data_IF_174567398159
#
_entry.id   IF_174567398159
#
_cell.length_a   1.000
_cell.length_b   1.000
_cell.length_c   1.000
_cell.angle_alpha   90.00
_cell.angle_beta   90.00
_cell.angle_gamma   90.00
#
_symmetry.space_group_name_H-M   'P 1'
#
loop_
_entity.id
_entity.type
_entity.pdbx_description
1 polymer ?
#
# COMPACT_ATOMS: atom_id res chain seq x y z
N UNK A 1 -3.90 14.25 -13.79
CA UNK A 1 -4.56 13.64 -14.76
C UNK A 1 -5.10 11.86 -14.64
N UNK A 2 -5.59 11.04 -14.29
CA UNK A 2 -5.87 9.72 -14.93
C UNK A 2 -5.53 9.08 -15.93
N UNK A 3 -5.65 10.48 -16.77
CA UNK A 3 -5.71 10.30 -18.73
C UNK A 3 -4.23 9.84 -18.96
N UNK A 4 -2.86 10.13 -17.60
CA UNK A 4 -1.45 9.30 -18.61
C UNK A 4 -1.15 8.00 -17.65
N UNK A 5 -2.26 7.77 -17.01
CA UNK A 5 -1.83 6.30 -16.58
C UNK A 5 -2.24 5.16 -17.69
N UNK A 6 -1.00 4.19 -17.38
CA UNK A 6 -0.96 3.18 -18.50
C UNK A 6 -2.06 2.17 -17.77
N UNK A 7 -2.73 1.48 -19.03
CA UNK A 7 -4.46 0.72 -18.80
C UNK A 7 -4.33 -0.51 -17.92
N UNK A 8 -2.82 -1.30 -17.28
CA UNK A 8 -2.94 -1.24 -16.00
C UNK A 8 -2.91 -1.15 -15.16
N UNK A 9 -2.90 0.05 -14.72
CA UNK A 9 -2.53 1.28 -13.71
C UNK A 9 -4.43 1.36 -13.70
N UNK A 10 -4.88 1.49 -14.39
CA UNK A 10 -6.50 2.20 -14.19
C UNK A 10 -7.15 0.24 -14.04
N UNK A 11 -6.80 -0.40 -14.47
CA UNK A 11 -7.35 -1.71 -14.22
C UNK A 11 -7.62 -2.13 -12.75
N UNK A 12 -6.07 -1.72 -12.27
CA UNK A 12 -5.58 -2.05 -10.64
C UNK A 12 -6.26 -0.83 -9.86
N UNK A 13 -6.23 0.31 -10.21
CA UNK A 13 -6.94 1.25 -9.75
C UNK A 13 -8.71 1.39 -10.10
N UNK A 14 -9.14 0.24 -10.85
CA UNK A 14 -10.85 -0.05 -10.71
C UNK A 14 -10.86 -1.42 -10.06
N UNK A 15 -10.01 -2.21 -9.54
CA UNK A 15 -10.58 -3.38 -9.20
C UNK A 15 -11.29 -2.97 -7.92
N UNK A 16 -11.92 -3.92 -7.14
CA UNK A 16 -11.92 -3.88 -5.99
C UNK A 16 -11.26 -4.79 -5.20
N UNK A 17 -11.01 -4.18 -4.01
CA UNK A 17 -10.11 -5.08 -3.08
C UNK A 17 -10.68 -5.08 -1.95
N UNK A 18 -10.95 -6.50 -1.16
CA UNK A 18 -11.82 -6.61 -0.29
C UNK A 18 -10.95 -8.33 0.57
N UNK A 19 -10.92 -8.08 1.92
CA UNK A 19 -10.34 -9.26 2.74
C UNK A 19 -11.57 -8.82 3.96
N UNK A 20 -11.15 -10.33 4.86
CA UNK A 20 -11.43 -10.06 6.07
C UNK A 20 -11.81 -8.79 6.37
N UNK A 21 -10.75 -8.23 6.78
CA UNK A 21 -10.40 -6.62 7.69
C UNK A 21 -10.99 -5.60 6.93
N UNK A 22 -12.20 -5.53 7.40
CA UNK A 22 -12.96 -4.32 7.17
C UNK A 22 -12.26 -2.58 7.07
N UNK A 23 -11.31 -2.27 7.85
CA UNK A 23 -10.60 -1.42 8.54
C UNK A 23 -10.02 -1.26 7.14
N UNK A 24 -9.14 -2.45 6.77
CA UNK A 24 -8.07 -2.39 5.42
C UNK A 24 -8.60 -1.98 4.57
N UNK A 25 -9.83 -2.91 4.14
CA UNK A 25 -10.60 -2.42 2.75
C UNK A 25 -11.26 -0.76 2.84
N UNK A 26 -11.70 -0.31 3.83
CA UNK A 26 -12.06 0.89 4.03
C UNK A 26 -10.37 2.06 3.91
N UNK A 27 -9.16 1.73 4.15
CA UNK A 27 -8.25 2.48 3.96
C UNK A 27 -7.90 2.26 2.32
N UNK A 28 -8.20 1.38 1.63
CA UNK A 28 -7.80 1.50 0.74
C UNK A 28 -8.82 2.16 0.15
N UNK A 29 -10.19 1.85 -0.05
CA UNK A 29 -11.02 2.45 -0.86
C UNK A 29 -11.02 3.95 -0.37
N UNK A 30 -11.06 5.00 0.59
CA UNK A 30 -10.64 6.16 0.97
C UNK A 30 -9.40 6.68 0.15
N UNK A 31 -8.42 5.90 0.11
CA UNK A 31 -6.97 5.97 -0.51
C UNK A 31 -7.00 6.57 -1.95
N UNK A 32 -8.44 5.13 -3.15
CA UNK A 32 -8.55 5.40 -4.16
C UNK A 32 -9.34 6.66 -4.42
N UNK A 33 -10.62 6.93 -3.72
CA UNK A 33 -11.43 7.52 -3.83
C UNK A 33 -10.76 9.26 -3.61
N UNK A 34 -9.81 9.11 -2.89
CA UNK A 34 -8.84 10.77 -2.66
C UNK A 34 -8.16 11.01 -3.88
N UNK A 35 -7.43 10.17 -4.11
CA UNK A 35 -6.27 10.09 -5.18
C UNK A 35 -7.31 10.53 -6.72
N UNK A 36 -8.46 10.84 -6.91
CA UNK A 36 -9.54 11.05 -8.30
C UNK A 36 -9.00 12.98 -7.69
N UNK A 37 -9.18 13.38 -6.35
CA UNK A 37 -9.23 14.56 -6.41
C UNK A 37 -7.59 15.19 -6.73
N UNK A 38 -7.20 15.94 -7.47
CA UNK A 38 -6.15 16.21 -7.52
C UNK A 38 -5.19 17.33 -6.21
N UNK A 39 -6.05 17.80 -5.16
CA UNK A 39 -5.65 18.64 -4.36
C UNK A 39 -5.46 17.68 -2.58
N UNK A 40 -5.98 16.35 -3.06
CA UNK A 40 -5.94 15.28 -2.03
C UNK A 40 -4.47 14.23 -2.80
N UNK A 41 -4.40 13.95 -3.60
CA UNK A 41 -3.44 13.15 -3.85
C UNK A 41 -2.14 12.31 -2.71
N UNK A 42 -1.41 13.48 -2.35
CA UNK A 42 -0.66 13.28 -0.97
C UNK A 42 -1.23 12.67 0.28
N UNK A 43 -2.77 13.30 0.61
CA UNK A 43 -3.57 12.92 1.75
C UNK A 43 -4.04 10.86 1.02
N UNK A 44 -4.72 10.83 -0.02
CA UNK A 44 -4.28 9.47 -0.74
C UNK A 44 -3.28 8.76 -0.48
N UNK A 45 -2.46 9.10 -1.01
CA UNK A 45 -0.86 8.64 -0.85
C UNK A 45 -0.76 7.71 0.87
N UNK A 46 -0.87 8.83 2.04
CA UNK A 46 -1.24 9.09 3.35
C UNK A 46 -2.11 7.67 3.58
N UNK A 47 -3.07 7.45 3.32
CA UNK A 47 -4.15 6.59 3.42
C UNK A 47 -3.57 5.24 2.84
N UNK A 48 -3.40 5.05 1.93
CA UNK A 48 -2.58 3.88 1.39
C UNK A 48 -1.41 3.39 2.28
N UNK A 49 -0.87 4.23 2.65
CA UNK A 49 0.36 3.87 3.82
C UNK A 49 -0.49 3.28 4.86
N UNK A 50 -1.18 4.17 5.49
CA UNK A 50 -1.80 3.23 7.03
C UNK A 50 -2.44 1.95 6.59
N UNK A 51 -3.16 1.49 5.00
CA UNK A 51 -3.52 0.34 4.61
C UNK A 51 -1.94 -0.81 4.73
N UNK A 52 -1.15 0.33 4.16
CA UNK A 52 -0.03 -0.88 4.41
C UNK A 52 0.59 -1.06 5.25
N UNK A 53 0.49 0.04 6.44
CA UNK A 53 0.99 -0.20 8.11
C UNK A 53 -0.52 -1.62 8.58
N UNK A 54 -1.94 -1.19 8.30
CA UNK A 54 -2.51 -2.12 8.72
C UNK A 54 -2.10 -3.70 8.36
N UNK A 55 -2.15 -3.90 6.95
CA UNK A 55 -2.08 -5.24 6.42
C UNK A 55 -0.72 -6.13 6.80
N UNK A 56 -0.19 -6.08 7.38
CA UNK A 56 1.41 -5.71 7.95
C UNK A 56 1.19 -6.79 9.54
N UNK A 57 -0.06 -6.53 9.74
CA UNK A 57 -0.50 -6.66 11.01
C UNK A 57 -1.86 -7.91 10.98
N UNK A 58 -2.12 -8.33 9.92
CA UNK A 58 -2.95 -8.19 8.99
C UNK A 58 -3.72 -10.41 10.01
N UNK A 59 -2.34 -11.33 9.96
CA UNK A 59 -2.33 -12.84 10.62
C UNK A 59 -2.43 -12.69 11.71
N UNK A 60 -1.41 -11.66 12.38
CA UNK A 60 -0.87 -11.53 14.14
C UNK A 60 -0.79 -10.26 15.00
N UNK A 61 -1.47 -10.33 16.00
CA UNK A 61 -1.33 -9.19 16.95
C UNK A 61 0.83 -8.73 16.87
N UNK A 62 0.99 -9.89 16.86
CA UNK A 62 2.82 -9.07 16.95
C UNK A 62 3.26 -9.06 15.17
N UNK A 63 3.16 -7.76 15.32
CA UNK A 63 3.76 -7.24 14.04
C UNK A 63 4.88 -7.68 13.12
N UNK A 64 6.06 -8.17 13.84
CA UNK A 64 6.91 -8.97 13.57
C UNK A 64 6.50 -10.32 12.65
N UNK A 65 6.01 -11.30 13.19
CA UNK A 65 5.31 -12.38 12.74
C UNK A 65 4.47 -12.37 11.78
N UNK A 66 3.55 -11.57 12.31
CA UNK A 66 2.42 -11.28 11.17
C UNK A 66 3.05 -10.72 10.00
N UNK A 67 4.03 -9.76 9.97
CA UNK A 67 4.72 -9.20 8.68
C UNK A 67 5.19 -10.57 7.74
N UNK A 68 5.88 -11.12 8.99
CA UNK A 68 7.26 -12.49 8.19
C UNK A 68 6.32 -13.54 7.53
N UNK A 69 5.09 -13.38 7.91
CA UNK A 69 3.57 -14.54 7.57
C UNK A 69 3.60 -13.90 6.35
N UNK A 70 2.74 -13.08 6.43
CA UNK A 70 2.59 -11.92 5.05
C UNK A 70 3.74 -12.37 3.82
N UNK A 71 4.91 -11.74 4.20
CA UNK A 71 5.76 -12.06 3.08
C UNK A 71 6.17 -13.60 2.82
N UNK A 72 5.94 -14.28 3.65
CA UNK A 72 6.22 -16.00 2.60
C UNK A 72 4.70 -16.36 2.16
N UNK A 73 3.80 -15.86 2.49
CA UNK A 73 2.53 -15.97 1.76
C UNK A 73 2.67 -15.35 0.08
N UNK A 74 3.12 -13.90 0.30
CA UNK A 74 2.86 -13.25 -0.84
C UNK A 74 4.39 -13.59 -1.81
N UNK A 75 5.10 -14.41 -1.01
CA UNK A 75 6.44 -14.96 -2.01
C UNK A 75 6.65 -16.20 -2.51
N UNK A 76 5.06 -16.66 -2.55
CA UNK A 76 4.63 -18.27 -2.77
C UNK A 76 4.97 -18.00 -4.39
N UNK A 77 6.14 -19.12 -4.79
CA UNK A 77 6.21 -19.04 -6.32
C UNK A 77 7.34 -17.65 -6.72
N UNK A 78 8.12 -17.14 -6.10
CA UNK A 78 8.92 -16.06 -6.06
C UNK A 78 10.04 -16.00 -4.86
N UNK A 79 10.54 -14.81 -5.16
CA UNK A 79 11.93 -14.72 -4.37
C UNK A 79 11.35 -14.31 -3.13
N UNK A 80 11.30 -14.51 -2.09
CA UNK A 80 11.15 -13.82 -0.92
C UNK A 80 12.03 -12.99 0.29
N UNK A 81 13.14 -13.10 -0.48
CA UNK A 81 14.58 -11.59 -0.23
C UNK A 81 13.54 -10.53 -1.14
N UNK A 82 12.95 -10.23 -2.11
CA UNK A 82 12.36 -9.64 -3.22
C UNK A 82 11.68 -8.57 -2.40
N UNK A 83 10.67 -9.53 -2.26
CA UNK A 83 9.34 -9.00 -1.25
C UNK A 83 9.65 -8.71 -0.24
N UNK A 84 10.80 -9.02 0.60
CA UNK A 84 11.15 -8.56 1.79
C UNK A 84 12.07 -7.18 1.68
N UNK A 85 12.52 -7.35 0.89
CA UNK A 85 13.10 -6.03 0.77
C UNK A 85 12.36 -4.94 0.71
N UNK A 86 11.19 -5.18 -0.41
CA UNK A 86 10.38 -4.14 -0.56
C UNK A 86 9.47 -3.84 0.35
N UNK A 87 9.13 -4.44 1.21
CA UNK A 87 8.47 -4.37 2.35
C UNK A 87 9.32 -3.71 3.16
N UNK A 88 10.76 -3.68 3.43
CA UNK A 88 10.95 -2.97 4.28
C UNK A 88 11.67 -1.43 3.77
N UNK A 89 11.94 -1.44 2.86
CA UNK A 89 11.86 -0.17 1.59
C UNK A 89 10.62 0.82 2.10
N UNK A 90 9.95 0.06 1.97
CA UNK A 90 8.36 0.92 1.74
C UNK A 90 7.84 1.79 3.16
N UNK A 91 8.66 0.64 4.43
CA UNK A 91 8.26 1.08 5.55
C UNK A 91 9.43 2.55 5.91
N UNK A 92 10.77 2.25 5.42
CA UNK A 92 11.49 3.36 5.39
C UNK A 92 11.00 4.52 4.60
N UNK A 93 10.72 4.69 3.50
CA UNK A 93 10.38 5.57 3.20
C UNK A 93 8.90 6.31 3.85
N UNK A 94 8.21 5.46 4.22
CA UNK A 94 6.80 5.85 4.98
C UNK A 94 7.71 6.50 6.31
N UNK A 95 8.54 6.08 7.04
CA UNK A 95 9.37 5.96 8.19
C UNK A 95 10.56 7.94 7.83
N UNK A 96 10.70 8.01 6.50
CA UNK A 96 11.61 9.13 6.19
C UNK A 96 11.06 10.55 5.68
N UNK A 97 9.81 10.41 5.05
CA UNK A 97 8.92 11.03 4.28
C UNK A 97 7.90 11.71 5.48
N UNK A 98 7.65 12.94 5.45
CA UNK A 98 6.49 13.35 6.15
C UNK A 98 4.91 13.38 5.68
N UNK A 99 4.67 11.24 5.22
CA UNK A 99 3.31 10.72 4.91
C UNK A 99 2.38 10.82 6.16
N UNK A 100 3.16 11.11 7.42
CA UNK A 100 2.54 10.76 8.85
C UNK A 100 2.55 12.38 9.26
N UNK A 101 1.28 12.86 8.98
CA UNK A 101 1.20 14.60 9.77
C UNK A 101 1.59 14.76 11.02
N UNK A 102 1.79 14.08 11.67
CA UNK A 102 2.62 14.14 13.05
C UNK A 102 4.06 14.07 13.27
N UNK A 103 4.71 14.23 12.07
CA UNK A 103 5.91 14.04 12.25
C UNK A 103 6.42 15.33 11.63
N UNK A 104 7.11 16.70 12.33
CA UNK A 104 7.38 17.80 12.69
C UNK A 104 8.54 18.23 11.95
N UNK A 105 9.45 17.04 11.61
CA UNK A 105 10.72 17.10 11.16
C UNK A 105 11.38 16.18 10.05
N UNK A 106 10.37 16.08 9.71
CA UNK A 106 10.36 15.28 8.04
C UNK A 106 10.66 15.58 6.88
N UNK A 107 11.20 15.14 5.76
CA UNK A 107 10.96 16.21 4.50
C UNK A 107 9.78 15.85 3.77
N UNK A 108 9.38 16.89 2.83
CA UNK A 108 8.66 16.87 2.53
C UNK A 108 8.34 16.55 1.05
N UNK A 109 7.28 15.58 0.53
CA UNK A 109 7.59 14.84 -1.01
C UNK A 109 6.58 16.01 -1.47
N UNK A 110 6.98 16.73 -2.37
CA UNK A 110 7.02 18.33 -3.08
C UNK A 110 6.41 17.94 -4.50
N UNK A 111 6.46 16.47 -5.19
CA UNK A 111 6.39 16.26 -6.64
C UNK A 111 5.62 15.38 -6.69
N UNK A 112 3.97 15.70 -7.64
CA UNK A 112 3.60 14.82 -7.50
C UNK A 112 3.28 13.86 -8.42
N UNK A 113 4.72 13.70 -9.34
CA UNK A 113 5.32 12.23 -10.13
C UNK A 113 5.07 11.15 -8.91
N UNK A 114 6.18 11.50 -7.85
CA UNK A 114 6.70 11.09 -7.08
C UNK A 114 5.63 10.24 -6.11
N UNK A 115 4.57 11.09 -6.08
CA UNK A 115 3.46 10.92 -5.16
C UNK A 115 2.43 9.59 -5.95
N UNK A 116 2.20 10.38 -7.48
CA UNK A 116 1.78 9.17 -7.91
C UNK A 116 2.82 7.63 -8.56
N UNK A 117 3.69 7.84 -8.39
CA UNK A 117 4.75 6.55 -8.67
C UNK A 117 4.71 5.75 -7.04
N UNK A 118 4.36 6.35 -6.28
CA UNK A 118 4.77 5.65 -4.65
C UNK A 118 3.36 5.31 -4.32
N UNK A 119 2.21 5.85 -4.73
CA UNK A 119 0.94 5.42 -4.32
C UNK A 119 0.88 3.67 -5.77
N UNK A 120 1.06 4.11 -6.45
CA UNK A 120 1.24 3.08 -7.61
C UNK A 120 1.72 1.87 -7.23
N UNK A 121 3.20 2.02 -6.87
CA UNK A 121 3.95 1.08 -6.13
C UNK A 121 3.22 0.70 -4.97
N UNK A 122 2.49 0.92 -3.99
CA UNK A 122 2.37 0.78 -3.03
C UNK A 122 0.98 -0.21 -3.32
N UNK A 123 0.09 0.52 -3.96
CA UNK A 123 -1.25 -0.38 -4.13
C UNK A 123 -0.79 -1.78 -4.72
N UNK A 124 -0.23 -1.53 -5.89
CA UNK A 124 0.47 -3.03 -6.61
C UNK A 124 0.77 -3.67 -5.50
N UNK A 125 1.72 -3.80 -4.39
CA UNK A 125 2.06 -4.69 -3.88
C UNK A 125 0.93 -4.90 -2.62
N UNK A 126 -0.46 -4.04 -2.24
CA UNK A 126 -1.48 -4.53 -1.43
C UNK A 126 -2.15 -5.24 -2.37
N UNK A 127 -2.54 -5.05 -3.67
CA UNK A 127 -3.35 -6.06 -4.34
C UNK A 127 -2.58 -7.26 -4.48
N UNK A 128 -1.52 -7.49 -4.53
CA UNK A 128 -0.95 -8.71 -4.61
C UNK A 128 -1.08 -9.64 -2.98
N UNK A 129 -0.66 -8.52 -2.00
CA UNK A 129 -1.10 -9.75 -0.57
C UNK A 129 -2.45 -9.73 -0.66
N UNK A 130 -3.48 -8.83 -0.96
CA UNK A 130 -4.80 -9.23 -0.82
C UNK A 130 -5.15 -10.30 -1.52
N UNK A 131 -4.90 -10.56 -2.71
CA UNK A 131 -4.86 -11.45 -3.44
C UNK A 131 -4.56 -12.50 -3.12
N UNK A 132 -3.27 -12.83 -2.50
CA UNK A 132 -2.28 -14.20 -2.14
C UNK A 132 -3.24 -14.43 -0.58
N UNK A 133 -3.61 -13.25 0.05
CA UNK A 133 -4.43 -13.59 1.47
C UNK A 133 -5.34 -14.73 1.03
N UNK A 134 -6.35 -13.41 0.02
CA UNK A 134 -7.80 -14.52 0.14
C UNK A 134 -7.37 -16.07 -0.71
N UNK A 135 -6.61 -16.17 -1.63
CA UNK A 135 -6.46 -17.51 -2.11
C UNK A 135 -5.67 -18.56 -0.72
N UNK A 136 -5.20 -17.88 0.18
CA UNK A 136 -5.06 -19.15 1.68
C UNK A 136 -6.09 -18.95 2.26
N UNK A 137 -7.00 -17.81 2.01
CA UNK A 137 -8.15 -18.49 2.90
C UNK A 137 -9.31 -19.35 1.88
N UNK A 138 -9.50 -19.60 0.88
CA UNK A 138 -10.35 -20.83 -0.08
C UNK A 138 -9.82 -21.57 0.44
#
# INVERSE_FOLDING_TARGET
NLLDLNINTELLFNKEITTKDIELNNLIKEAKDRFYIPSDQKIALEKLWDAFERIKTYFESNKKKSSEKLVLIISEGFDKEIISNEFKLLTSIGNTFRIRHHETDKKELGDEKHITYLFFRLLSLIDLATNKINENEN
#
